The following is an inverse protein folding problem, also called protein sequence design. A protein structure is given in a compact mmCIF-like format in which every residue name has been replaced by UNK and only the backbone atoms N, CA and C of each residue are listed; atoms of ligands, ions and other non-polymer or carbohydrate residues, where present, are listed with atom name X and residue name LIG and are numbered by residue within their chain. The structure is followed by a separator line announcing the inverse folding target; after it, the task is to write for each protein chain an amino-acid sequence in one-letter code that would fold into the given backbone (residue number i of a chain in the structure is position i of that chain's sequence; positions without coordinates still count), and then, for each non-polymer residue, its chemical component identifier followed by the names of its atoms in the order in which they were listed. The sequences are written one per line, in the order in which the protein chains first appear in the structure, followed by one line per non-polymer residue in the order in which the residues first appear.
data_IF_406503182314
#
_entry.id   IF_406503182314
#
_cell.length_a   1.000
_cell.length_b   1.000
_cell.length_c   1.000
_cell.angle_alpha   90.00
_cell.angle_beta   90.00
_cell.angle_gamma   90.00
#
_symmetry.space_group_name_H-M   'P 1'
#
loop_
_entity.id
_entity.type
_entity.pdbx_description
1 polymer ?
#
# COMPACT_ATOMS: atom_id res chain seq x y z
N UNK A 1 -19.85 -1.15 12.12
CA UNK A 1 -19.78 0.27 12.98
C UNK A 1 -18.54 0.80 11.73
N UNK A 2 -18.08 1.21 10.79
CA UNK A 2 -16.68 1.92 10.23
C UNK A 2 -16.29 3.33 11.38
N UNK A 3 -15.00 2.52 12.22
CA UNK A 3 -14.04 3.30 12.90
C UNK A 3 -13.79 4.09 11.51
N UNK A 4 -14.27 5.03 11.97
CA UNK A 4 -13.74 5.99 10.90
C UNK A 4 -12.63 7.29 11.73
N UNK A 5 -11.72 7.57 11.44
CA UNK A 5 -10.60 8.53 11.50
C UNK A 5 -9.86 9.04 10.44
N UNK A 6 -11.15 9.55 9.12
CA UNK A 6 -10.37 9.84 8.33
C UNK A 6 -9.35 10.83 8.19
N UNK A 7 -8.52 10.75 7.89
CA UNK A 7 -7.36 12.60 7.66
C UNK A 7 -7.94 13.14 6.71
N UNK A 8 -7.78 14.47 6.58
CA UNK A 8 -7.93 15.42 5.82
C UNK A 8 -6.57 15.26 4.91
N UNK A 9 -6.24 15.73 3.63
CA UNK A 9 -5.77 16.12 2.60
C UNK A 9 -4.39 16.91 3.54
N UNK A 10 -4.98 17.52 4.18
CA UNK A 10 -3.51 18.43 5.20
C UNK A 10 -2.97 17.03 6.14
N UNK A 11 -3.88 16.55 7.16
CA UNK A 11 -3.20 15.15 8.04
C UNK A 11 -2.59 14.77 7.21
N UNK A 12 -3.10 14.20 6.36
CA UNK A 12 -1.90 12.80 5.35
C UNK A 12 -0.98 13.42 4.76
N UNK A 13 -0.68 15.01 4.32
CA UNK A 13 0.44 15.09 3.81
C UNK A 13 1.29 15.66 5.45
N UNK A 14 0.58 15.68 6.38
CA UNK A 14 1.76 15.65 6.92
C UNK A 14 2.46 14.51 7.71
N UNK A 15 1.27 13.24 7.92
CA UNK A 15 1.59 11.97 7.74
C UNK A 15 2.77 11.34 6.52
N UNK A 16 2.59 11.85 5.45
CA UNK A 16 3.97 11.37 4.01
C UNK A 16 4.85 12.25 4.85
N UNK A 17 4.61 13.51 5.12
CA UNK A 17 6.00 14.34 5.28
C UNK A 17 6.84 13.98 6.25
N UNK A 18 6.18 13.02 7.64
CA UNK A 18 7.20 12.55 8.79
C UNK A 18 6.93 11.16 8.17
N UNK A 19 6.87 10.14 7.49
CA UNK A 19 7.39 8.71 6.84
C UNK A 19 8.05 8.70 6.11
N UNK A 20 8.47 9.54 5.57
CA UNK A 20 9.49 9.68 4.25
C UNK A 20 10.28 11.18 4.09
N UNK A 21 10.47 11.77 5.58
CA UNK A 21 11.39 12.63 5.50
C UNK A 21 11.61 13.84 4.63
N UNK A 22 10.08 14.71 4.70
CA UNK A 22 10.35 15.36 3.00
C UNK A 22 10.59 16.86 3.92
N UNK A 23 11.54 17.34 3.50
CA UNK A 23 12.21 18.05 3.74
C UNK A 23 10.98 19.38 3.69
N UNK A 24 11.00 21.02 4.22
CA UNK A 24 10.45 21.89 4.62
C UNK A 24 10.56 22.25 2.69
N UNK A 25 11.56 22.69 2.20
CA UNK A 25 11.10 23.05 0.95
C UNK A 25 10.56 22.41 -0.42
N UNK A 26 10.42 20.97 -0.25
CA UNK A 26 10.07 19.97 -0.85
C UNK A 26 8.67 19.41 -1.04
N UNK A 27 8.06 20.20 0.45
CA UNK A 27 6.18 20.31 0.65
C UNK A 27 5.52 21.14 -0.76
N UNK A 28 6.01 21.38 -1.17
CA UNK A 28 5.29 21.56 -2.66
C UNK A 28 5.29 20.43 -4.03
N UNK A 29 6.52 19.48 -4.07
CA UNK A 29 6.62 19.00 -5.02
C UNK A 29 5.85 17.70 -4.09
N UNK A 30 5.97 17.23 -2.83
CA UNK A 30 5.08 16.17 -2.46
C UNK A 30 3.60 16.79 -2.67
N UNK A 31 3.12 17.51 -2.37
CA UNK A 31 1.43 18.08 -2.70
C UNK A 31 1.54 17.84 -4.09
N UNK A 32 2.29 18.07 -4.99
CA UNK A 32 2.19 17.96 -6.97
C UNK A 32 2.07 16.45 -6.64
N UNK A 33 2.80 15.61 -6.15
CA UNK A 33 2.88 14.00 -6.46
C UNK A 33 1.51 13.63 -5.91
N UNK A 34 1.06 14.28 -4.71
CA UNK A 34 -0.34 13.24 -4.07
C UNK A 34 -1.42 13.70 -5.07
N UNK A 35 -1.52 15.12 -5.82
CA UNK A 35 -2.48 15.52 -6.61
C UNK A 35 -2.17 14.62 -8.16
N UNK A 36 -1.02 14.10 -8.16
CA UNK A 36 -1.11 13.15 -9.57
C UNK A 36 -1.62 12.29 -9.37
N UNK A 37 -1.45 11.31 -8.42
CA UNK A 37 -2.18 10.11 -7.84
C UNK A 37 -3.88 10.50 -7.45
N UNK A 38 -4.56 11.27 -7.06
CA UNK A 38 -5.89 11.58 -6.99
C UNK A 38 -6.16 11.56 -8.93
N UNK A 39 -4.96 12.17 -9.39
CA UNK A 39 -5.91 12.57 -10.94
C UNK A 39 -5.97 11.13 -11.15
N UNK A 40 -5.38 10.20 -11.11
CA UNK A 40 -5.17 8.71 -11.41
C UNK A 40 -5.87 8.14 -11.12
N UNK A 41 -7.41 8.81 -9.70
CA UNK A 41 -8.34 8.03 -9.06
C UNK A 41 -7.80 7.43 -8.52
N UNK A 42 -6.49 7.41 -7.41
CA UNK A 42 -5.86 6.34 -6.89
C UNK A 42 -5.44 7.61 -5.18
N UNK A 43 -5.77 6.77 -4.11
CA UNK A 43 -6.65 5.61 -4.32
C UNK A 43 -8.12 5.78 -4.11
N UNK A 44 -8.94 4.37 -4.65
CA UNK A 44 -9.99 4.10 -4.98
C UNK A 44 -11.14 4.90 -3.69
N UNK A 45 -12.48 5.55 -3.89
CA UNK A 45 -12.99 6.16 -2.97
C UNK A 45 -12.88 7.44 -2.34
N UNK A 46 -11.35 8.11 -2.57
CA UNK A 46 -11.51 9.05 -1.65
C UNK A 46 -11.86 10.55 -2.62
N UNK A 47 -11.84 10.35 -4.03
CA UNK A 47 -12.72 11.14 -4.81
C UNK A 47 -13.80 11.60 -4.94
N UNK A 48 -14.01 12.13 -4.02
CA UNK A 48 -15.62 12.88 -3.88
C UNK A 48 -16.22 14.04 -4.64
N UNK A 49 -17.15 14.22 -5.56
CA UNK A 49 -16.66 15.00 -6.19
C UNK A 49 -16.92 16.71 -5.43
N UNK A 50 -17.29 17.91 -6.37
CA UNK A 50 -17.14 18.78 -5.90
C UNK A 50 -18.23 19.27 -4.95
N UNK A 51 -17.80 19.90 -3.84
CA UNK A 51 -18.26 20.15 -2.67
C UNK A 51 -17.94 19.35 -1.34
N UNK A 52 -17.47 17.77 -1.50
CA UNK A 52 -17.10 17.24 0.06
C UNK A 52 -15.57 16.62 0.27
N UNK A 53 -14.97 17.39 1.23
CA UNK A 53 -13.05 17.31 1.41
C UNK A 53 -12.85 16.12 1.08
N UNK A 54 -12.13 15.52 0.69
CA UNK A 54 -11.30 14.34 0.17
C UNK A 54 -10.80 13.73 1.95
N UNK A 55 -11.64 12.37 2.65
CA UNK A 55 -11.43 11.72 3.15
C UNK A 55 -10.58 10.19 3.42
N UNK A 56 -9.33 10.22 4.14
CA UNK A 56 -8.49 9.43 3.91
C UNK A 56 -8.75 8.06 5.07
N UNK A 57 -9.46 7.15 4.71
CA UNK A 57 -9.55 6.15 5.65
C UNK A 57 -8.04 5.26 5.78
N UNK A 58 -8.21 4.55 6.39
CA UNK A 58 -6.41 3.27 6.84
C UNK A 58 -6.05 2.52 5.74
N UNK A 59 -7.18 2.17 4.88
CA UNK A 59 -6.52 1.76 3.30
C UNK A 59 -6.42 2.97 2.79
N UNK A 60 -6.62 3.90 2.34
CA UNK A 60 -5.85 5.53 1.60
C UNK A 60 -4.79 5.65 2.05
N UNK A 61 -4.58 5.47 3.43
CA UNK A 61 -2.84 5.83 4.14
C UNK A 61 -2.09 5.18 4.09
N UNK A 62 -2.06 4.01 3.90
CA UNK A 62 -1.58 2.66 3.55
C UNK A 62 -1.00 2.36 2.13
N UNK A 63 -2.01 2.77 1.18
CA UNK A 63 -2.13 2.71 0.21
C UNK A 63 -1.18 3.95 -0.38
N UNK A 64 -1.43 4.85 -0.17
CA UNK A 64 -0.59 5.63 -0.66
C UNK A 64 0.84 5.87 0.35
N UNK A 65 1.18 5.65 1.33
CA UNK A 65 2.43 5.24 2.31
C UNK A 65 2.81 4.28 1.21
N UNK A 66 2.60 3.24 0.83
CA UNK A 66 3.04 2.30 0.14
C UNK A 66 3.67 2.99 -1.36
N UNK A 67 2.90 3.60 -2.10
CA UNK A 67 3.26 3.89 -3.58
C UNK A 67 4.06 4.83 -3.10
N UNK A 68 4.38 6.12 -2.07
CA UNK A 68 5.41 6.71 -1.82
C UNK A 68 6.64 6.31 -1.72
N UNK A 69 7.06 5.03 -1.24
CA UNK A 69 7.94 3.71 -0.94
C UNK A 69 8.85 3.46 -2.11
N UNK A 70 7.31 3.39 -3.55
CA UNK A 70 7.59 2.92 -4.73
C UNK A 70 8.30 4.09 -5.41
N UNK A 71 7.89 5.67 -5.52
CA UNK A 71 8.11 6.68 -5.89
C UNK A 71 9.50 7.03 -5.42
N UNK A 72 10.11 6.71 -4.26
CA UNK A 72 11.57 6.60 -3.93
C UNK A 72 12.33 5.67 -4.57
N UNK A 73 11.78 4.27 -4.78
CA UNK A 73 12.35 3.78 -5.47
C UNK A 73 12.24 4.03 -7.18
N UNK A 74 11.74 5.05 -7.54
CA UNK A 74 12.36 5.55 -8.72
C UNK A 74 11.01 5.83 -9.77
N UNK A 75 9.87 4.67 -9.78
CA UNK A 75 8.57 4.46 -10.02
C UNK A 75 8.04 5.27 -10.40
N UNK A 76 7.33 5.35 -11.96
CA UNK A 76 6.25 6.90 -12.52
C UNK A 76 5.04 6.51 -11.53
N UNK A 77 4.02 7.44 -11.48
CA UNK A 77 2.64 7.56 -10.31
C UNK A 77 1.95 6.05 -11.27
N UNK A 78 2.02 6.45 -12.67
CA UNK A 78 1.52 5.63 -13.51
C UNK A 78 1.58 4.19 -13.43
N UNK A 79 2.44 3.56 -13.24
CA UNK A 79 3.40 1.84 -13.01
C UNK A 79 2.60 2.00 -11.60
N UNK A 80 2.87 2.50 -10.88
CA UNK A 80 2.40 2.59 -9.79
C UNK A 80 0.95 2.15 -9.12
N UNK A 81 0.20 3.22 -9.82
CA UNK A 81 -0.98 2.48 -9.68
C UNK A 81 -1.67 1.36 -10.89
N UNK A 82 -0.70 1.33 -12.28
CA UNK A 82 -0.93 -0.07 -12.46
C UNK A 82 -1.00 -1.20 -11.69
N UNK A 83 0.31 -1.58 -11.12
CA UNK A 83 0.90 -2.44 -10.36
C UNK A 83 0.17 -2.86 -8.62
N UNK A 84 -0.14 -1.46 -8.19
CA UNK A 84 -1.34 -2.27 -7.33
C UNK A 84 -2.60 -1.82 -7.28
N UNK A 85 -3.30 -2.01 -8.76
CA UNK A 85 -4.47 -2.69 -8.94
C UNK A 85 -4.49 -3.53 -9.56
N UNK A 86 -3.27 -3.92 -9.86
CA UNK A 86 -2.96 -5.55 -10.14
C UNK A 86 -2.65 -6.29 -9.30
N UNK A 87 -2.19 -6.04 -7.89
CA UNK A 87 -2.02 -6.87 -7.03
C UNK A 87 -2.70 -6.15 -5.78
N UNK A 88 -4.07 -5.89 -6.47
CA UNK A 88 -5.27 -5.31 -5.54
C UNK A 88 -5.50 -5.90 -4.02
N UNK A 89 -5.70 -7.01 -3.94
CA UNK A 89 -5.77 -8.28 -2.78
C UNK A 89 -4.52 -8.21 -1.75
N UNK A 90 -3.45 -8.44 -2.57
CA UNK A 90 -2.07 -8.25 -1.60
C UNK A 90 -2.03 -7.30 -0.50
N UNK A 91 -2.34 -6.40 -1.01
CA UNK A 91 -1.88 -4.17 0.11
C UNK A 91 -3.01 -5.02 0.95
N UNK A 92 -4.02 -5.37 0.84
CA UNK A 92 -5.28 -5.00 1.77
C UNK A 92 -5.19 -6.53 2.69
N UNK A 93 -4.09 -7.53 1.86
CA UNK A 93 -4.03 -9.12 3.04
C UNK A 93 -2.33 -8.42 4.09
N UNK A 94 -1.97 -7.88 3.74
CA UNK A 94 -0.76 -7.40 4.22
C UNK A 94 -0.99 -6.58 5.47
N UNK A 95 -2.11 -5.92 5.34
CA UNK A 95 -2.22 -4.76 6.37
C UNK A 95 -3.43 -5.20 7.09
N UNK A 96 -4.34 -6.24 7.10
CA UNK A 96 -4.56 -6.91 7.64
C UNK A 96 -4.49 -7.88 8.62
N UNK A 97 -3.03 -8.17 8.13
CA UNK A 97 -1.87 -9.33 8.73
C UNK A 97 -1.02 -8.42 9.92
N UNK A 98 -0.80 -6.79 9.12
CA UNK A 98 -0.11 -6.30 10.42
C UNK A 98 -1.13 -5.89 11.32
N UNK A 99 -2.38 -5.39 11.12
CA UNK A 99 -3.43 -5.01 12.28
C UNK A 99 -3.96 -6.05 13.23
N UNK A 100 -3.58 -6.96 12.83
CA UNK A 100 -3.31 -8.72 13.62
C UNK A 100 -2.74 -8.46 14.49
N UNK A 101 -0.85 -8.00 14.16
CA UNK A 101 0.09 -7.75 15.03
C UNK A 101 0.00 -6.61 16.12
N UNK A 102 -0.35 -5.35 15.60
CA UNK A 102 -0.54 -4.58 16.29
C UNK A 102 -1.50 -4.38 17.18
N UNK A 103 -2.94 -5.56 17.09
CA UNK A 103 -3.67 -6.11 18.60
C UNK A 103 -2.85 -6.64 19.46
N UNK A 104 -2.11 -7.17 19.39
CA UNK A 104 -1.26 -8.12 20.33
C UNK A 104 -2.27 -9.51 20.40
N UNK A 105 -2.99 -9.79 19.49
CA UNK A 105 -3.89 -10.69 19.00
C UNK A 105 -3.52 -12.43 18.71
N UNK A 106 -1.84 -12.00 18.06
CA UNK A 106 -1.04 -13.25 17.93
C UNK A 106 -0.15 -13.61 18.68
N UNK A 107 0.28 -13.50 20.27
CA UNK A 107 1.07 -13.59 20.62
C UNK A 107 2.67 -12.78 20.76
N UNK A 108 3.10 -12.84 21.54
CA UNK A 108 5.00 -12.61 21.61
C UNK A 108 4.83 -13.67 20.34
N UNK A 109 4.79 -13.49 18.78
CA UNK A 109 5.51 -13.90 18.52
C UNK A 109 7.01 -13.54 18.02
N UNK A 110 8.08 -14.60 18.48
CA UNK A 110 9.14 -14.35 18.96
C UNK A 110 9.94 -13.85 17.77
N UNK A 111 9.79 -13.87 16.90
CA UNK A 111 9.99 -12.81 15.84
C UNK A 111 8.64 -12.52 15.01
N UNK A 112 8.26 -11.37 15.15
CA UNK A 112 6.65 -10.97 13.83
C UNK A 112 7.67 -11.34 12.12
N UNK A 113 6.27 -12.10 11.71
CA UNK A 113 6.42 -12.27 10.00
C UNK A 113 5.98 -11.24 9.37
N UNK A 114 7.51 -10.13 9.39
CA UNK A 114 6.96 -9.15 8.67
C UNK A 114 7.00 -9.12 7.10
N UNK A 115 5.71 -8.44 6.56
CA UNK A 115 5.00 -8.90 5.08
C UNK A 115 6.38 -7.90 4.39
N UNK A 116 6.81 -8.18 3.07
CA UNK A 116 7.70 -6.93 2.31
C UNK A 116 7.16 -7.28 0.87
N UNK A 117 7.36 -5.91 0.28
CA UNK A 117 6.83 -5.85 -1.62
C UNK A 117 8.22 -5.92 -1.71
N UNK A 118 8.83 -6.96 -2.83
CA UNK A 118 9.75 -7.41 -3.49
C UNK A 118 9.76 -6.57 -4.41
N UNK A 119 10.76 -5.98 -5.00
CA UNK A 119 10.77 -5.59 -6.86
C UNK A 119 12.37 -6.13 -7.07
N UNK A 120 12.13 -6.35 -8.44
CA UNK A 120 13.54 -6.64 -9.19
C UNK A 120 14.04 -5.86 -9.62
N UNK A 121 15.13 -5.22 -9.42
CA UNK A 121 15.72 -3.64 -10.04
C UNK A 121 15.95 -3.77 -11.19
N UNK A 122 16.27 -4.45 -11.87
CA UNK A 122 16.52 -4.47 -13.71
C UNK A 122 14.92 -4.57 -14.22
N UNK A 123 14.01 -4.75 -13.32
CA UNK A 123 12.28 -4.46 -14.11
C UNK A 123 12.22 -2.89 -13.17
N UNK A 124 12.68 -2.75 -12.40
CA UNK A 124 12.59 -1.20 -12.18
C UNK A 124 13.01 0.11 -12.85
N UNK A 125 14.02 -0.15 -13.53
CA UNK A 125 14.69 -0.17 -14.78
C UNK A 125 13.45 -0.04 -15.98
N UNK A 126 12.96 -0.18 -16.34
CA UNK A 126 11.49 -0.28 -17.42
C UNK A 126 10.78 0.21 -16.94
N UNK A 127 10.30 -0.04 -15.88
CA UNK A 127 9.19 0.95 -15.09
C UNK A 127 9.78 2.49 -14.72
N UNK A 128 10.69 2.91 -14.82
CA UNK A 128 11.17 4.24 -14.90
C UNK A 128 10.74 4.75 -16.07
N UNK A 129 10.82 4.02 -16.81
CA UNK A 129 10.77 5.08 -18.90
C UNK A 129 9.43 4.61 -18.68
N UNK A 130 8.34 3.85 -18.46
CA UNK A 130 6.89 3.62 -19.36
C UNK A 130 6.36 4.90 -18.66
N UNK A 131 5.75 6.18 -19.57
CA UNK A 131 4.74 7.02 -19.68
C UNK A 131 3.18 6.33 -19.53
N UNK A 132 3.25 5.26 -20.06
CA UNK A 132 1.79 4.27 -20.54
C UNK A 132 1.23 3.56 -20.00
N UNK A 133 1.65 3.35 -18.58
CA UNK A 133 1.09 2.27 -17.82
C UNK A 133 1.56 0.93 -18.29
N UNK A 134 1.58 -0.15 -17.68
CA UNK A 134 1.85 -1.40 -17.78
C UNK A 134 1.41 -2.26 -19.20
N UNK A 135 1.67 -2.80 -20.16
CA UNK A 135 0.84 -3.99 -20.73
C UNK A 135 0.49 -5.20 -19.81
N UNK A 136 -0.06 -6.21 -20.34
CA UNK A 136 -0.56 -7.17 -19.48
C UNK A 136 0.38 -7.74 -19.40
N UNK A 137 1.22 -8.37 -20.43
CA UNK A 137 2.26 -9.54 -20.16
C UNK A 137 3.47 -8.91 -19.44
N UNK A 138 3.61 -7.24 -19.26
CA UNK A 138 4.70 -6.98 -18.04
C UNK A 138 4.54 -7.33 -16.77
N UNK A 139 3.42 -7.11 -16.08
CA UNK A 139 3.09 -6.85 -14.99
C UNK A 139 3.49 -8.02 -14.04
N UNK A 140 3.89 -9.14 -14.43
CA UNK A 140 3.72 -10.54 -13.71
C UNK A 140 5.46 -10.76 -13.46
N UNK A 141 6.04 -9.23 -13.85
CA UNK A 141 7.72 -9.62 -13.26
C UNK A 141 8.18 -8.76 -11.62
N UNK A 142 7.47 -8.02 -11.63
CA UNK A 142 7.97 -6.69 -10.93
C UNK A 142 7.66 -6.49 -9.65
N UNK A 143 6.76 -7.63 -8.99
CA UNK A 143 6.90 -6.93 -7.54
C UNK A 143 5.90 -8.44 -7.58
N UNK A 144 6.39 -8.94 -6.10
CA UNK A 144 5.76 -10.02 -5.15
C UNK A 144 5.78 -9.55 -3.80
N UNK A 145 5.06 -9.99 -3.21
CA UNK A 145 4.19 -9.75 -1.52
C UNK A 145 4.97 -11.33 -0.57
N UNK A 146 5.79 -10.94 0.03
CA UNK A 146 6.27 -12.40 1.03
C UNK A 146 6.14 -12.13 2.18
N UNK A 147 6.51 -12.99 3.09
CA UNK A 147 6.49 -12.99 4.38
C UNK A 147 8.04 -13.19 4.57
N UNK A 148 8.77 -12.17 5.39
CA UNK A 148 10.59 -12.43 4.76
C UNK A 148 10.84 -13.85 5.79
N UNK A 149 9.46 -14.75 7.02
CA UNK A 149 9.98 -15.96 7.15
C UNK A 149 9.83 -17.02 6.18
N UNK A 150 8.98 -16.50 5.05
CA UNK A 150 9.05 -17.78 3.97
C UNK A 150 9.84 -17.09 3.38
N UNK A 151 10.34 -15.76 2.69
CA UNK A 151 11.29 -15.22 1.89
C UNK A 151 12.92 -16.02 2.68
N UNK A 152 13.37 -17.17 2.02
CA UNK A 152 14.60 -17.58 2.11
C UNK A 152 15.25 -16.93 0.41
N UNK A 153 15.97 -15.79 1.43
CA UNK A 153 16.72 -15.05 0.19
C UNK A 153 17.49 -15.83 -0.74
N UNK A 154 17.61 -17.06 -0.88
CA UNK A 154 18.49 -18.16 -1.88
C UNK A 154 17.48 -18.72 -2.26
N UNK A 155 16.09 -19.13 -2.21
CA UNK A 155 14.63 -19.55 -3.18
C UNK A 155 14.83 -18.28 -3.86
N UNK A 156 14.26 -17.22 -3.42
CA UNK A 156 14.51 -15.60 -4.04
C UNK A 156 15.65 -15.95 -5.15
N UNK A 157 16.70 -15.78 -5.05
CA UNK A 157 18.10 -15.48 -6.38
C UNK A 157 18.11 -16.96 -7.11
N UNK A 158 16.77 -18.27 -6.80
CA UNK A 158 17.26 -18.85 -7.29
C UNK A 158 16.24 -19.15 -8.11
N UNK A 159 15.00 -18.41 -8.16
CA UNK A 159 13.47 -17.93 -8.59
C UNK A 159 13.63 -17.63 -9.56
N UNK A 160 14.25 -16.02 -9.42
CA UNK A 160 14.01 -14.76 -9.94
C UNK A 160 15.59 -14.33 -10.68
N UNK A 161 16.63 -15.11 -10.39
CA UNK A 161 18.26 -15.17 -10.89
C UNK A 161 18.60 -13.17 -11.02
N UNK A 162 18.32 -12.55 -9.86
CA UNK A 162 18.67 -11.51 -9.79
C UNK A 162 19.54 -11.30 -8.88
N UNK A 163 20.49 -10.47 -9.11
CA UNK A 163 21.76 -10.22 -8.52
C UNK A 163 21.58 -8.77 -7.64
N UNK A 164 20.40 -8.27 -7.45
CA UNK A 164 20.04 -7.46 -6.55
C UNK A 164 18.51 -6.54 -6.26
N UNK A 165 18.29 -7.02 -5.31
CA UNK A 165 16.71 -7.02 -4.85
C UNK A 165 16.26 -5.77 -4.13
N UNK A 166 15.32 -4.91 -4.15
CA UNK A 166 14.99 -3.66 -3.52
C UNK A 166 13.74 -4.05 -2.71
N UNK A 167 13.36 -3.32 -1.72
CA UNK A 167 12.42 -3.99 -0.66
C UNK A 167 11.73 -2.61 -0.45
N UNK A 168 10.23 -3.03 0.51
CA UNK A 168 9.32 -2.37 0.72
C UNK A 168 9.01 -2.87 2.60
N UNK A 169 9.12 -2.40 3.41
CA UNK A 169 8.69 -3.53 4.46
C UNK A 169 7.23 -3.04 4.88
N UNK A 170 6.78 -3.56 4.35
CA UNK A 170 5.02 -2.90 4.68
C UNK A 170 4.73 -3.09 6.01
N UNK A 171 4.89 -3.91 6.54
CA UNK A 171 4.66 -3.89 8.16
C UNK A 171 5.28 -2.87 8.91
N UNK A 172 6.39 -2.88 8.95
CA UNK A 172 6.97 -1.44 9.64
C UNK A 172 6.85 -0.10 9.45
N UNK A 173 6.18 0.12 8.22
CA UNK A 173 5.93 1.48 7.53
C UNK A 173 4.63 1.62 8.07
N UNK A 174 3.56 0.63 8.36
CA UNK A 174 1.99 0.45 9.07
C UNK A 174 2.47 0.76 10.72
N UNK A 175 3.22 -0.09 11.09
CA UNK A 175 3.39 0.53 12.78
C UNK A 175 4.04 1.71 12.58
N UNK A 176 4.45 2.78 11.63
CA UNK A 176 4.98 3.65 11.89
C UNK A 176 3.54 4.75 11.61
N UNK A 177 2.89 4.35 10.45
CA UNK A 177 1.44 5.16 10.45
C UNK A 177 0.79 5.17 11.89
N UNK A 178 0.51 3.56 12.41
CA UNK A 178 -0.14 3.60 13.47
C UNK A 178 0.22 4.71 14.88
N UNK A 179 1.52 4.62 14.93
CA UNK A 179 2.61 5.63 15.82
C UNK A 179 2.37 6.69 15.95
N UNK A 180 2.32 7.62 14.41
CA UNK A 180 1.91 8.74 14.15
C UNK A 180 0.75 9.47 14.58
N UNK A 181 -0.56 8.09 14.03
CA UNK A 181 -1.91 8.63 14.58
C UNK A 181 -2.25 8.83 15.90
N UNK A 182 -1.46 7.72 16.92
CA UNK A 182 -1.73 8.12 17.94
C UNK A 182 -1.23 9.44 18.58
N UNK A 183 -0.03 9.41 17.83
CA UNK A 183 0.52 11.18 18.82
C UNK A 183 0.11 12.21 17.90
N UNK A 184 -0.37 12.36 17.22
CA UNK A 184 -0.79 13.11 16.30
C UNK A 184 -2.04 13.43 16.04
N UNK A 185 -3.27 12.46 16.34
CA UNK A 185 -4.31 12.29 16.06
C UNK A 185 -5.37 11.89 16.58
N UNK A 186 -4.91 11.22 18.25
CA UNK A 186 -5.20 10.35 18.93
C UNK A 186 -6.04 9.05 18.64
N UNK A 187 -5.55 8.36 17.59
CA UNK A 187 -6.25 7.07 17.00
C UNK A 187 -5.12 6.12 17.71
N UNK A 188 -6.21 5.29 18.67
CA UNK A 188 -5.71 4.57 19.12
C UNK A 188 -4.75 3.39 18.69
N UNK A 189 -4.18 2.48 19.03
CA UNK A 189 -3.55 1.36 18.08
C UNK A 189 -4.73 0.08 17.98
N UNK A 190 -5.73 0.52 18.54
CA UNK A 190 -7.21 -0.57 18.00
C UNK A 190 -7.66 0.02 17.59
N UNK A 191 -8.00 0.93 17.30
CA UNK A 191 -8.90 1.43 16.10
C UNK A 191 -8.60 1.50 14.99
N UNK A 192 -6.70 1.90 14.56
CA UNK A 192 -6.63 1.16 13.81
C UNK A 192 -6.02 0.05 13.18
N UNK A 193 -5.33 -0.40 14.13
CA UNK A 193 -5.93 -2.32 13.79
C UNK A 193 -7.28 -2.41 13.25
N UNK A 194 -8.05 -2.53 13.96
CA UNK A 194 -9.15 -2.91 13.75
C UNK A 194 -9.84 -2.16 12.13
N UNK A 195 -9.34 -0.95 12.05
CA UNK A 195 -10.16 -0.73 10.78
C UNK A 195 -8.62 -1.58 9.49
N UNK A 196 -7.82 -1.75 9.73
CA UNK A 196 -7.02 -2.77 8.71
C UNK A 196 -7.42 -3.53 8.66
N UNK A 197 -7.92 -4.27 9.50
CA UNK A 197 -8.28 -5.65 9.18
C UNK A 197 -9.56 -5.90 8.61
N UNK A 198 -10.46 -4.70 9.50
CA UNK A 198 -11.76 -4.57 8.61
C UNK A 198 -11.72 -4.31 6.92
N UNK A 199 -10.69 -3.40 6.23
CA UNK A 199 -10.71 -3.32 5.10
C UNK A 199 -9.65 -4.56 4.08
N UNK A 200 -9.05 -5.56 5.25
CA UNK A 200 -8.66 -6.74 4.33
C UNK A 200 -10.09 -7.47 4.46
N UNK A 201 -10.70 -7.73 4.89
CA UNK A 201 -12.15 -7.98 4.99
C UNK A 201 -12.91 -7.95 3.99
N UNK A 202 -13.00 -6.44 3.65
CA UNK A 202 -14.02 -5.87 2.79
C UNK A 202 -13.45 -5.82 1.10
N UNK A 203 -12.36 -5.81 1.28
CA UNK A 203 -11.21 -6.71 -0.18
C UNK A 203 -11.21 -8.07 -0.88
N UNK A 204 -11.12 -8.93 0.40
CA UNK A 204 -11.54 -10.31 0.02
C UNK A 204 -12.65 -10.74 -0.65
N UNK A 205 -13.64 -10.15 0.22
CA UNK A 205 -14.95 -9.78 -0.35
C UNK A 205 -15.70 -9.61 -1.58
N UNK A 206 -15.18 -8.58 -2.14
CA UNK A 206 -15.32 -7.92 -3.46
C UNK A 206 -14.43 -8.54 -4.29
N UNK A 207 -12.77 -9.09 -4.25
CA UNK A 207 -12.15 -10.14 -4.93
C UNK A 207 -12.99 -11.73 -5.25
N UNK A 208 -13.89 -12.15 -4.01
CA UNK A 208 -14.39 -13.16 -4.12
C UNK A 208 -15.69 -12.89 -4.74
N UNK A 209 -16.28 -11.91 -4.86
CA UNK A 209 -17.84 -11.36 -5.42
C UNK A 209 -17.27 -11.33 -7.24
N UNK A 210 -16.36 -10.75 -7.27
CA UNK A 210 -15.96 -10.48 -9.09
C UNK A 210 -15.50 -12.29 -9.54
N UNK A 211 -14.79 -12.89 -8.68
CA UNK A 211 -14.56 -14.41 -9.18
C UNK A 211 -15.40 -15.25 -9.04
N UNK A 212 -16.68 -14.85 -8.78
CA UNK A 212 -18.05 -15.52 -8.70
C UNK A 212 -19.16 -14.95 -10.37
N UNK A 213 -18.94 -13.46 -10.32
CA UNK A 213 -19.78 -12.51 -11.44
C UNK A 213 -19.22 -13.67 -12.34
N UNK A 214 -18.19 -13.43 -13.24
CA UNK A 214 -17.77 -14.43 -14.69
C UNK A 214 -18.10 -15.67 -14.49
N UNK A 215 -18.98 -16.43 -13.61
CA UNK A 215 -19.58 -18.14 -13.63
C UNK A 215 -21.01 -18.02 -13.39
N UNK A 216 -21.59 -16.82 -13.89
CA UNK A 216 -22.96 -17.07 -13.93
C UNK A 216 -23.42 -17.06 -15.49
N UNK A 217 -23.88 -18.33 -15.64
CA UNK A 217 -24.40 -19.05 -16.94
C UNK A 217 -24.76 -17.47 -17.49
N UNK A 218 -24.71 -17.16 -19.14
CA UNK A 218 -25.39 -16.84 -19.84
C UNK A 218 -26.09 -17.46 -20.22
N UNK A 219 -27.72 -17.62 -20.02
CA UNK A 219 -28.74 -18.52 -20.33
C UNK A 219 -29.77 -17.99 -21.34
#
# INVERSE_FOLDING_TARGET
MSLSFPLTQAGLLRLLSHLHEVADDKQTALRGRLQHFQRLKFPPGVNTGRGKPAAYGAGSLVALSVAFEMLQLGMSPEAIVALLNHYRGALPTAAGYAGHLLSGKFGKIDVPDYHVILFDPAALASLQSTKSGLSGDERQFYMNLATFRGCKIKELNNEFWVSRLSLVNTTTLIFRISDYLNKHHGVSLGDFSNALIWWAKEREEEELAEMFKDRTPHD
#
